data_IF_233513909166
#
_entry.id   IF_233513909166
#
_cell.length_a   1.000
_cell.length_b   1.000
_cell.length_c   1.000
_cell.angle_alpha   90.00
_cell.angle_beta   90.00
_cell.angle_gamma   90.00
#
_symmetry.space_group_name_H-M   'P 1'
#
loop_
_entity.id
_entity.type
_entity.pdbx_description
1 polymer ?
#
# COMPACT_ATOMS: atom_id res chain seq x y z
N UNK A 1 16.19 -12.87 11.44
CA UNK A 1 17.69 -11.70 11.52
C UNK A 1 18.37 -11.91 9.48
N UNK A 2 18.02 -12.95 9.11
CA UNK A 2 18.81 -12.25 7.46
C UNK A 2 18.20 -11.07 6.97
N UNK A 3 16.92 -11.07 7.06
CA UNK A 3 15.69 -10.10 6.29
C UNK A 3 16.15 -8.59 6.96
N UNK A 4 16.53 -8.39 8.51
CA UNK A 4 17.05 -7.44 8.97
C UNK A 4 18.25 -6.76 8.69
N UNK A 5 19.42 -7.67 8.54
CA UNK A 5 20.95 -7.63 8.10
C UNK A 5 20.80 -7.11 6.34
N UNK A 6 19.80 -8.19 5.71
CA UNK A 6 19.73 -7.71 4.56
C UNK A 6 19.19 -6.07 3.92
N UNK A 7 18.13 -5.57 4.89
CA UNK A 7 17.90 -4.14 4.77
C UNK A 7 18.54 -3.07 5.53
N UNK A 8 19.73 -3.61 6.49
CA UNK A 8 20.99 -2.94 7.24
C UNK A 8 21.68 -2.57 6.14
N UNK A 9 22.25 -3.75 5.03
CA UNK A 9 23.24 -3.79 4.25
C UNK A 9 23.21 -3.31 3.33
N UNK A 10 21.79 -3.16 2.68
CA UNK A 10 21.35 -2.22 1.54
C UNK A 10 20.86 -0.74 2.16
N UNK A 11 20.74 -0.60 2.97
CA UNK A 11 21.00 0.76 3.33
C UNK A 11 22.02 1.43 3.64
N UNK A 12 23.11 0.83 4.20
CA UNK A 12 24.36 0.98 4.30
C UNK A 12 25.16 1.55 2.80
N UNK A 13 24.83 0.46 2.04
CA UNK A 13 25.49 0.87 0.66
C UNK A 13 24.61 1.58 -0.63
N UNK A 14 23.41 1.26 -0.92
CA UNK A 14 22.64 1.89 -2.12
C UNK A 14 22.33 3.22 -1.11
N UNK A 15 22.62 3.76 0.00
CA UNK A 15 21.49 4.82 0.00
C UNK A 15 22.52 5.80 -0.64
N UNK A 16 23.86 5.92 -0.56
CA UNK A 16 24.49 6.75 -1.06
C UNK A 16 24.59 6.68 -2.89
N UNK A 17 23.89 5.77 -3.43
CA UNK A 17 23.98 5.44 -5.02
C UNK A 17 23.14 6.77 -5.69
N UNK A 18 23.54 7.54 -6.50
CA UNK A 18 22.77 7.95 -7.65
C UNK A 18 21.07 7.31 -7.69
N UNK A 19 20.38 7.53 -8.46
CA UNK A 19 19.38 7.14 -8.32
C UNK A 19 19.23 6.09 -9.83
N UNK A 20 20.25 6.92 -10.64
CA UNK A 20 20.10 5.42 -12.09
C UNK A 20 20.91 4.19 -11.24
N UNK A 21 22.40 4.30 -11.35
CA UNK A 21 22.79 3.03 -10.59
C UNK A 21 22.10 2.41 -9.14
N UNK A 22 21.09 2.93 -8.24
CA UNK A 22 20.58 1.99 -7.44
C UNK A 22 19.66 1.02 -8.01
N UNK A 23 18.51 2.02 -9.03
CA UNK A 23 17.64 1.09 -9.74
C UNK A 23 18.16 0.02 -11.03
N UNK A 24 19.80 0.18 -11.48
CA UNK A 24 20.01 -0.67 -12.27
C UNK A 24 20.11 -2.06 -11.36
N UNK A 25 20.44 -1.58 -10.25
CA UNK A 25 21.34 -2.72 -9.52
C UNK A 25 20.05 -3.40 -8.94
N UNK A 26 18.69 -2.50 -8.53
CA UNK A 26 17.31 -3.03 -8.34
C UNK A 26 17.11 -3.80 -9.03
N UNK A 27 17.10 -3.30 -10.82
CA UNK A 27 16.16 -4.06 -11.76
C UNK A 27 17.04 -5.65 -12.00
N UNK A 28 18.57 -5.65 -11.64
CA UNK A 28 19.56 -6.94 -11.55
C UNK A 28 19.10 -7.98 -10.71
N UNK A 29 18.57 -7.07 -9.33
CA UNK A 29 18.30 -8.25 -8.10
C UNK A 29 17.08 -8.32 -8.48
N UNK A 30 15.96 -7.62 -8.51
CA UNK A 30 14.62 -8.08 -9.11
C UNK A 30 14.71 -9.32 -10.34
N UNK A 31 15.00 -9.18 -11.26
CA UNK A 31 15.09 -10.18 -12.62
C UNK A 31 15.77 -11.70 -11.93
N UNK A 32 17.00 -11.72 -11.28
CA UNK A 32 17.93 -12.64 -10.17
C UNK A 32 16.65 -13.17 -9.31
N UNK A 33 16.00 -12.68 -8.88
CA UNK A 33 14.98 -13.22 -7.61
C UNK A 33 14.02 -14.06 -8.29
N UNK A 34 13.55 -13.24 -10.01
CA UNK A 34 12.52 -13.72 -10.53
C UNK A 34 12.66 -15.16 -11.13
N UNK A 35 14.07 -15.69 -11.22
CA UNK A 35 14.35 -17.12 -11.80
C UNK A 35 14.86 -17.94 -10.57
N UNK A 36 15.26 -17.03 -9.64
CA UNK A 36 16.19 -18.33 -8.27
C UNK A 36 14.83 -18.73 -7.68
N UNK A 37 13.70 -17.81 -7.42
CA UNK A 37 12.87 -17.64 -6.88
C UNK A 37 11.25 -17.82 -6.83
N UNK A 38 11.26 -19.43 -7.36
CA UNK A 38 10.16 -20.03 -8.39
C UNK A 38 9.06 -20.10 -7.43
N UNK A 39 8.46 -20.07 -6.29
CA UNK A 39 7.54 -19.55 -5.56
C UNK A 39 7.23 -18.55 -5.76
N UNK A 40 7.90 -17.20 -5.30
CA UNK A 40 7.50 -16.30 -5.61
C UNK A 40 7.01 -15.46 -6.96
N UNK A 41 7.81 -15.89 -7.86
CA UNK A 41 7.40 -16.05 -9.69
C UNK A 41 6.19 -16.64 -9.95
N UNK A 42 5.61 -18.08 -9.42
CA UNK A 42 4.67 -18.72 -9.60
C UNK A 42 3.30 -17.82 -8.50
N UNK A 43 3.48 -17.07 -7.79
CA UNK A 43 2.39 -16.19 -7.19
C UNK A 43 1.99 -15.16 -8.17
N UNK A 44 3.20 -13.72 -8.54
CA UNK A 44 3.43 -13.21 -9.24
C UNK A 44 2.56 -13.59 -10.97
N UNK A 45 3.04 -14.57 -11.20
CA UNK A 45 2.29 -14.80 -12.62
C UNK A 45 0.89 -15.36 -12.41
N UNK A 46 0.33 -15.84 -11.04
CA UNK A 46 -0.92 -15.95 -10.71
C UNK A 46 -1.79 -15.03 -10.41
N UNK A 47 -0.99 -13.54 -9.63
CA UNK A 47 -1.98 -12.09 -9.70
C UNK A 47 -1.85 -11.68 -11.11
N UNK A 48 -0.87 -12.43 -11.91
CA UNK A 48 -0.99 -11.13 -13.30
C UNK A 48 -1.73 -11.70 -14.49
N UNK A 49 -2.26 -13.17 -13.89
CA UNK A 49 -3.09 -13.57 -14.97
C UNK A 49 -4.76 -13.35 -14.70
N UNK A 50 -4.86 -13.26 -13.31
CA UNK A 50 -5.99 -12.89 -12.62
C UNK A 50 -6.34 -11.45 -13.36
N UNK A 51 -5.55 -10.68 -12.93
CA UNK A 51 -5.85 -8.81 -13.30
C UNK A 51 -5.54 -9.05 -14.81
N UNK A 52 -4.75 -9.10 -15.43
CA UNK A 52 -4.83 -9.29 -17.24
C UNK A 52 -5.93 -10.16 -17.31
N UNK A 53 -6.65 -11.19 -17.42
CA UNK A 53 -7.86 -12.11 -17.59
C UNK A 53 -7.11 -13.09 -18.43
N UNK A 54 -8.15 -14.48 -18.13
CA UNK A 54 -8.01 -15.67 -19.08
C UNK A 54 -7.55 -15.08 -20.08
N UNK A 55 -7.69 -14.73 -21.11
CA UNK A 55 -7.02 -14.67 -22.64
C UNK A 55 -5.81 -13.98 -23.04
N UNK A 56 -5.17 -13.51 -21.42
CA UNK A 56 -3.76 -13.16 -21.84
C UNK A 56 -3.12 -13.71 -22.20
N UNK A 57 -1.94 -13.36 -23.22
CA UNK A 57 -0.92 -14.33 -23.67
C UNK A 57 0.30 -14.44 -22.86
N UNK A 58 0.60 -15.46 -22.33
CA UNK A 58 1.30 -16.63 -20.81
C UNK A 58 2.71 -15.46 -21.03
N UNK A 59 3.12 -15.18 -22.63
CA UNK A 59 4.53 -14.29 -22.91
C UNK A 59 4.41 -12.73 -22.25
N UNK A 60 3.13 -12.46 -22.24
CA UNK A 60 2.93 -10.60 -21.54
C UNK A 60 2.34 -10.79 -19.93
N UNK A 61 2.00 -12.10 -19.66
CA UNK A 61 1.87 -12.64 -18.16
C UNK A 61 3.25 -12.63 -17.75
N UNK A 62 4.35 -13.49 -18.05
CA UNK A 62 5.10 -13.08 -17.82
C UNK A 62 6.49 -12.16 -17.96
N UNK A 63 6.23 -11.10 -18.86
CA UNK A 63 6.72 -9.99 -18.81
C UNK A 63 5.95 -8.78 -17.96
N UNK A 64 5.12 -8.77 -17.72
CA UNK A 64 4.00 -7.89 -16.45
C UNK A 64 5.34 -8.69 -14.67
N UNK A 65 5.07 -9.72 -14.78
CA UNK A 65 5.62 -10.51 -13.43
C UNK A 65 6.95 -10.48 -13.25
N UNK A 66 8.07 -10.34 -14.68
CA UNK A 66 9.16 -9.68 -14.14
C UNK A 66 9.37 -8.24 -13.91
N UNK A 67 8.20 -7.31 -14.43
CA UNK A 67 8.79 -6.15 -14.22
C UNK A 67 8.07 -5.72 -12.57
N UNK A 68 6.89 -6.68 -12.12
CA UNK A 68 6.46 -6.60 -10.82
C UNK A 68 7.91 -6.51 -9.92
N UNK A 69 8.39 -7.87 -10.25
CA UNK A 69 9.48 -8.19 -9.30
C UNK A 69 10.96 -7.41 -9.27
N UNK A 70 11.30 -6.58 -10.99
CA UNK A 70 11.88 -5.38 -10.68
C UNK A 70 11.35 -3.94 -10.18
N UNK A 71 10.35 -3.93 -10.29
CA UNK A 71 9.10 -2.74 -9.60
C UNK A 71 9.39 -2.80 -7.85
N UNK A 72 9.51 -3.91 -7.40
CA UNK A 72 9.71 -4.58 -6.03
C UNK A 72 10.37 -4.04 -5.56
N UNK A 73 11.87 -4.58 -6.18
CA UNK A 73 13.39 -4.46 -5.78
C UNK A 73 13.23 -2.99 -6.19
N UNK A 74 12.95 -2.42 -6.78
CA UNK A 74 13.34 -0.49 -6.66
C UNK A 74 12.25 0.20 -5.69
N UNK A 75 11.05 -0.64 -5.17
CA UNK A 75 10.56 0.05 -3.93
C UNK A 75 11.61 0.19 -2.98
N UNK A 76 12.16 -1.29 -2.82
CA UNK A 76 13.07 -1.30 -1.33
C UNK A 76 14.31 -0.32 -1.66
N UNK A 77 14.94 -0.07 -3.25
CA UNK A 77 16.07 0.80 -3.08
C UNK A 77 15.74 2.54 -3.08
N UNK A 78 14.26 2.90 -3.08
CA UNK A 78 13.52 4.00 -2.75
C UNK A 78 14.04 4.02 -1.10
N UNK A 79 13.29 2.84 -0.28
CA UNK A 79 12.82 2.73 0.93
C UNK A 79 13.67 3.07 1.47
N UNK A 80 15.09 2.74 1.34
CA UNK A 80 16.56 2.61 2.19
C UNK A 80 17.45 3.92 1.68
N UNK A 81 16.36 4.34 0.98
CA UNK A 81 17.42 6.10 0.44
C UNK A 81 16.80 7.32 1.19
N UNK A 82 15.43 7.04 1.49
CA UNK A 82 14.41 7.91 2.31
C UNK A 82 15.01 8.83 2.89
N UNK A 83 15.79 8.36 4.19
CA UNK A 83 16.66 9.40 4.86
C UNK A 83 17.12 10.14 4.28
N UNK A 84 18.14 10.23 3.03
CA UNK A 84 19.18 10.67 2.50
C UNK A 84 18.55 11.57 1.36
N UNK A 85 17.33 11.39 0.86
CA UNK A 85 16.60 12.11 -0.41
C UNK A 85 16.77 13.73 0.35
N UNK A 86 16.19 14.52 -0.59
CA UNK A 86 15.71 16.15 -0.08
C UNK A 86 13.93 15.60 -0.70
N UNK A 87 13.33 16.03 0.15
CA UNK A 87 11.81 15.71 -0.56
C UNK A 87 11.26 16.77 -1.45
N UNK A 88 11.77 17.86 -0.70
CA UNK A 88 11.05 19.41 -1.60
C UNK A 88 11.61 18.87 -3.45
N UNK A 89 13.29 18.44 -3.56
CA UNK A 89 13.63 18.34 -4.77
C UNK A 89 12.99 16.78 -5.58
N UNK A 90 12.22 15.93 -4.33
CA UNK A 90 12.18 14.58 -4.46
C UNK A 90 10.46 15.19 -5.96
N UNK A 91 9.98 16.17 -4.88
CA UNK A 91 8.43 16.44 -5.24
C UNK A 91 8.83 17.49 -6.19
N UNK A 92 9.56 18.09 -6.65
CA UNK A 92 9.55 19.14 -7.65
C UNK A 92 10.52 18.32 -9.06
N UNK A 93 11.32 17.43 -8.94
CA UNK A 93 11.99 16.15 -9.74
C UNK A 93 11.36 15.46 -10.09
N UNK A 94 10.96 14.64 -9.46
CA UNK A 94 10.18 13.48 -9.38
C UNK A 94 8.99 13.10 -9.47
N UNK A 95 7.94 14.14 -8.88
CA UNK A 95 6.64 13.75 -9.02
C UNK A 95 6.20 15.03 -10.34
N UNK A 96 6.25 13.90 -11.90
CA UNK A 96 6.05 14.69 -12.67
C UNK A 96 4.68 15.95 -13.00
N UNK A 97 3.63 14.95 -12.75
CA UNK A 97 2.25 15.54 -12.44
C UNK A 97 1.27 14.92 -11.33
N UNK A 98 0.79 16.19 -10.42
CA UNK A 98 -0.41 15.46 -9.82
C UNK A 98 -1.54 16.03 -10.12
N UNK A 99 -2.24 15.11 -11.08
CA UNK A 99 -3.65 15.09 -11.61
C UNK A 99 -4.37 15.07 -10.39
N UNK A 100 -5.64 15.81 -10.77
CA UNK A 100 -6.68 16.26 -9.38
C UNK A 100 -6.00 16.23 -7.84
N UNK A 101 -5.07 17.03 -7.84
CA UNK A 101 -4.50 17.74 -6.29
C UNK A 101 -5.57 18.87 -6.30
N UNK A 102 -5.86 19.31 -6.67
CA UNK A 102 -7.59 19.83 -5.93
C UNK A 102 -8.32 19.17 -5.53
N UNK A 103 -8.46 17.92 -5.72
CA UNK A 103 -9.67 17.43 -5.22
C UNK A 103 -8.93 17.16 -3.69
N UNK A 104 -7.91 16.39 -3.46
CA UNK A 104 -7.08 16.65 -2.62
C UNK A 104 -7.12 18.11 -1.41
N UNK A 105 -6.93 19.03 -2.01
CA UNK A 105 -6.40 20.01 -1.04
C UNK A 105 -8.07 20.88 -0.77
N UNK A 106 -9.10 20.44 -1.60
CA UNK A 106 -10.27 21.19 -1.29
C UNK A 106 -10.82 20.17 -0.16
N UNK A 107 -10.28 18.65 0.18
CA UNK A 107 -10.56 17.45 0.80
C UNK A 107 -10.28 17.78 2.16
N UNK A 108 -8.91 18.14 1.87
CA UNK A 108 -7.95 18.74 3.58
C UNK A 108 -8.56 20.10 4.32
N UNK A 109 -9.10 20.99 2.75
CA UNK A 109 -9.80 22.47 3.65
C UNK A 109 -10.71 22.25 4.56
N UNK A 110 -11.91 20.89 3.84
CA UNK A 110 -12.90 21.06 4.80
C UNK A 110 -12.73 20.71 6.10
N UNK A 111 -11.52 20.15 6.64
CA UNK A 111 -11.32 19.98 8.12
C UNK A 111 -12.12 18.34 8.61
N UNK A 112 -12.47 17.72 7.27
CA UNK A 112 -13.22 15.92 8.01
C UNK A 112 -12.44 15.38 8.19
N UNK A 113 -11.64 15.58 7.80
CA UNK A 113 -10.30 14.25 7.96
C UNK A 113 -10.01 13.83 6.55
N UNK A 114 -9.03 13.22 5.88
CA UNK A 114 -9.10 12.35 4.89
C UNK A 114 -8.34 11.27 4.66
N UNK A 115 -9.11 10.23 4.05
CA UNK A 115 -8.50 9.01 4.20
C UNK A 115 -8.10 8.74 2.37
N UNK A 116 -6.88 8.45 2.40
CA UNK A 116 -6.36 8.49 0.94
C UNK A 116 -6.18 6.65 0.82
N UNK A 117 -7.43 5.98 0.23
CA UNK A 117 -7.26 4.95 -0.32
C UNK A 117 -6.28 4.38 -1.56
N UNK A 118 -5.38 3.23 -1.62
CA UNK A 118 -4.51 3.30 -2.67
C UNK A 118 -4.19 1.70 -2.95
N UNK A 119 -3.18 1.35 -3.52
CA UNK A 119 -2.79 -0.29 -3.37
C UNK A 119 -1.27 -0.24 -3.87
N UNK A 120 -0.67 -1.05 -3.57
CA UNK A 120 1.12 -1.53 -3.61
C UNK A 120 1.38 -1.13 -5.44
N UNK A 121 0.98 -0.47 -5.77
CA UNK A 121 0.71 0.46 -7.16
C UNK A 121 2.26 1.84 -6.86
N UNK A 122 3.07 0.94 -8.18
CA UNK A 122 3.81 1.74 -8.70
C UNK A 122 5.12 2.30 -7.72
N UNK A 123 5.26 3.67 -6.55
CA UNK A 123 5.57 3.55 -5.46
C UNK A 123 4.87 4.52 -4.24
N UNK A 124 4.09 4.10 -3.68
CA UNK A 124 3.25 5.37 -2.72
C UNK A 124 3.98 5.46 -1.42
N UNK A 125 5.27 4.94 -1.17
CA UNK A 125 6.07 5.24 -0.47
C UNK A 125 6.79 6.92 -0.73
N UNK A 126 7.35 6.44 -1.53
CA UNK A 126 8.07 8.60 -2.30
C UNK A 126 7.35 9.13 -2.54
N UNK A 127 6.33 9.28 -3.10
CA UNK A 127 4.71 9.89 -3.40
C UNK A 127 4.63 10.37 -1.73
N UNK A 128 3.91 9.54 -0.67
CA UNK A 128 3.60 10.00 0.41
C UNK A 128 5.05 10.54 1.46
N UNK A 129 6.19 10.06 0.98
CA UNK A 129 7.42 10.94 1.23
C UNK A 129 7.28 12.19 1.10
N UNK A 130 7.35 12.91 -0.32
CA UNK A 130 7.34 13.65 -0.64
C UNK A 130 6.26 14.54 -0.60
N UNK A 131 5.37 14.33 -0.10
CA UNK A 131 4.35 15.32 0.18
C UNK A 131 4.35 16.54 1.63
N UNK A 132 5.41 16.08 2.16
CA UNK A 132 5.69 16.82 2.74
C UNK A 132 6.18 18.26 2.47
N UNK A 133 7.05 18.56 1.35
CA UNK A 133 7.18 19.36 0.57
C UNK A 133 6.14 20.30 0.34
N UNK A 134 4.59 19.79 0.46
CA UNK A 134 3.43 20.95 0.08
C UNK A 134 2.80 20.74 1.63
N UNK A 135 3.50 20.32 3.01
CA UNK A 135 2.51 20.96 3.95
C UNK A 135 1.68 19.34 4.24
N UNK A 136 1.75 18.18 4.04
CA UNK A 136 0.64 17.52 3.67
C UNK A 136 1.62 16.31 5.01
N UNK A 137 1.11 16.20 6.27
CA UNK A 137 1.56 15.13 6.97
C UNK A 137 0.25 14.29 7.64
N UNK A 138 1.07 12.67 7.32
CA UNK A 138 0.30 11.76 7.13
C UNK A 138 0.43 10.83 8.73
N UNK A 139 -0.46 10.20 9.06
CA UNK A 139 -0.28 9.11 9.88
C UNK A 139 -0.66 7.77 9.09
N UNK A 140 0.34 6.63 8.67
CA UNK A 140 0.36 5.70 8.40
C UNK A 140 0.29 4.05 9.26
N UNK A 141 -0.59 3.67 9.23
CA UNK A 141 -0.82 1.92 9.55
C UNK A 141 0.03 1.03 8.52
N UNK A 142 0.95 0.25 9.46
CA UNK A 142 1.90 -0.66 8.62
C UNK A 142 1.49 -2.32 9.45
N UNK A 143 1.58 -3.06 8.81
CA UNK A 143 2.21 -4.71 8.65
C UNK A 143 3.37 -4.46 10.22
N UNK A 144 3.20 -5.44 11.15
CA UNK A 144 4.03 -5.48 11.88
C UNK A 144 4.96 -6.80 11.84
N UNK A 145 5.79 -5.85 11.18
CA UNK A 145 7.12 -6.86 10.50
C UNK A 145 8.18 -7.44 11.56
N UNK A 146 8.48 -9.05 11.43
CA UNK A 146 9.31 -9.61 12.31
C UNK A 146 11.09 -9.67 11.64
N UNK A 147 11.81 -9.81 12.77
CA UNK A 147 11.94 -9.52 13.49
C UNK A 147 11.25 -8.09 14.31
N UNK A 148 11.17 -7.66 15.28
CA UNK A 148 10.89 -6.60 15.66
C UNK A 148 12.28 -5.75 15.24
N UNK A 149 13.40 -5.74 15.31
CA UNK A 149 14.41 -5.24 14.61
C UNK A 149 14.54 -4.74 13.25
N UNK A 150 13.79 -4.92 12.76
CA UNK A 150 12.62 -4.94 11.20
C UNK A 150 12.48 -3.95 11.49
N UNK A 151 11.39 -4.01 11.62
CA UNK A 151 10.33 -3.31 11.63
C UNK A 151 10.67 -1.59 12.07
N UNK A 152 11.36 -1.57 13.78
CA UNK A 152 12.10 -0.60 14.33
C UNK A 152 13.13 0.17 13.10
N UNK A 153 13.69 -0.58 12.09
CA UNK A 153 14.39 0.33 11.14
C UNK A 153 13.77 0.47 10.19
N UNK A 154 12.45 -0.05 9.68
CA UNK A 154 11.72 -0.09 8.47
C UNK A 154 10.76 1.83 9.02
N UNK A 155 10.46 1.61 9.80
CA UNK A 155 9.65 2.84 10.80
C UNK A 155 10.72 3.71 11.00
N UNK A 156 12.35 3.76 11.57
CA UNK A 156 13.28 4.51 11.26
C UNK A 156 13.55 5.58 9.87
N UNK A 157 13.90 4.46 9.04
CA UNK A 157 13.67 5.06 7.54
C UNK A 157 12.59 5.85 6.84
N UNK A 158 11.37 5.33 7.19
CA UNK A 158 10.35 6.12 6.88
C UNK A 158 10.08 7.37 7.49
N UNK A 159 10.24 7.13 8.87
CA UNK A 159 9.86 8.06 9.75
C UNK A 159 10.55 9.73 9.33
N UNK A 160 11.96 9.30 8.90
CA UNK A 160 12.96 10.40 8.59
C UNK A 160 12.82 11.89 7.96
N UNK A 161 11.41 11.85 7.71
CA UNK A 161 10.98 13.36 7.02
C UNK A 161 9.62 13.78 7.43
N UNK A 162 9.21 13.31 9.03
CA UNK A 162 8.23 13.81 9.70
C UNK A 162 7.31 12.97 9.35
N UNK A 163 6.59 12.05 8.66
CA UNK A 163 5.54 10.50 8.37
C UNK A 163 5.55 10.07 9.34
N UNK A 164 4.40 10.11 9.74
CA UNK A 164 4.19 9.38 11.11
C UNK A 164 3.91 7.06 10.75
N UNK A 165 4.35 6.69 11.14
CA UNK A 165 4.29 5.00 10.98
C UNK A 165 4.12 4.54 12.12
N UNK A 166 2.86 3.65 12.20
CA UNK A 166 2.55 2.87 13.41
C UNK A 166 2.43 1.48 13.12
N UNK A 167 3.22 0.58 13.32
CA UNK A 167 1.89 -0.57 13.38
C UNK A 167 1.05 -0.85 14.00
N UNK A 168 -0.14 -1.57 13.10
CA UNK A 168 -1.00 -1.83 13.13
C UNK A 168 -1.66 -2.86 13.96
N UNK A 169 -2.54 -2.06 15.09
CA UNK A 169 -2.70 -1.92 16.63
C UNK A 169 -3.94 -1.88 16.89
N UNK A 170 -4.60 -2.03 18.07
CA UNK A 170 -6.42 -1.28 18.27
C UNK A 170 -5.52 0.04 19.16
N UNK A 171 -3.98 0.09 19.14
CA UNK A 171 -3.75 1.50 20.24
C UNK A 171 -3.70 2.75 18.65
N UNK A 172 -2.80 1.88 17.69
CA UNK A 172 -2.80 2.85 16.72
C UNK A 172 -3.90 2.89 15.36
N UNK A 173 -4.85 2.32 15.69
CA UNK A 173 -6.16 2.16 15.41
C UNK A 173 -7.29 3.70 15.54
N UNK A 174 -6.88 3.79 16.98
CA UNK A 174 -7.80 4.81 18.17
C UNK A 174 -6.78 5.98 18.12
N UNK A 175 -5.40 6.15 17.38
CA UNK A 175 -4.02 6.91 16.96
C UNK A 175 -4.99 7.59 16.05
N UNK A 176 -5.15 7.10 14.67
CA UNK A 176 -5.72 7.19 13.43
C UNK A 176 -7.20 7.60 13.35
N UNK A 177 -8.08 7.12 14.22
CA UNK A 177 -9.26 8.02 14.72
C UNK A 177 -9.23 9.32 15.00
N UNK A 178 -8.31 9.60 16.14
CA UNK A 178 -7.83 11.07 16.43
C UNK A 178 -7.23 11.71 15.52
N UNK A 179 -6.80 11.62 14.54
CA UNK A 179 -6.09 11.95 13.68
C UNK A 179 -6.95 12.39 12.46
N UNK A 180 -7.26 11.73 12.27
CA UNK A 180 -8.89 12.08 11.19
C UNK A 180 -9.87 12.99 11.78
N UNK A 181 -10.31 13.01 12.78
CA UNK A 181 -11.08 14.06 13.92
C UNK A 181 -10.51 14.93 13.85
N UNK A 182 -9.09 14.84 14.16
CA UNK A 182 -8.45 16.66 13.97
C UNK A 182 -8.19 17.22 12.56
N UNK A 183 -8.97 16.55 11.51
CA UNK A 183 -9.01 17.40 10.09
C UNK A 183 -7.79 16.94 8.72
N UNK A 184 -6.71 15.50 9.40
CA UNK A 184 -5.77 15.03 8.84
C UNK A 184 -5.60 13.89 8.20
N UNK A 185 -4.70 13.95 7.65
CA UNK A 185 -4.59 12.43 6.45
C UNK A 185 -3.90 11.50 6.84
N UNK A 186 -4.57 10.38 6.79
CA UNK A 186 -4.25 8.55 6.73
C UNK A 186 -4.08 8.39 5.68
N UNK A 187 -3.62 7.80 5.05
CA UNK A 187 -3.03 6.57 4.08
C UNK A 187 -3.33 5.48 4.11
N UNK A 188 -4.00 4.31 3.53
CA UNK A 188 -4.33 3.06 3.35
C UNK A 188 -4.16 2.43 2.55
N UNK A 189 -3.59 1.56 2.21
CA UNK A 189 -3.37 0.49 1.18
C UNK A 189 -4.52 -0.92 1.39
N UNK A 190 -5.10 -0.71 0.31
CA UNK A 190 -6.85 -1.38 0.46
C UNK A 190 -6.90 -2.70 -0.22
N UNK A 191 -5.54 -2.51 -0.93
CA UNK A 191 -5.54 -4.19 -1.98
C UNK A 191 -4.56 -5.83 -1.26
N UNK A 192 -4.81 -5.81 -0.25
CA UNK A 192 -4.24 -7.03 0.70
C UNK A 192 -4.73 -7.36 1.81
N UNK A 193 -5.29 -7.98 2.35
CA UNK A 193 -5.91 -8.48 3.78
C UNK A 193 -4.70 -9.16 4.87
N UNK A 194 -4.28 -8.17 5.09
CA UNK A 194 -3.18 -8.76 6.43
C UNK A 194 -3.84 -9.59 7.20
N UNK A 195 -4.91 -9.21 7.63
CA UNK A 195 -4.75 -9.42 8.93
C UNK A 195 -6.53 -10.92 8.88
N UNK A 196 -6.65 -10.99 7.54
CA UNK A 196 -7.81 -12.21 7.42
C UNK A 196 -8.87 -11.96 8.37
N UNK A 197 -9.27 -10.90 8.74
CA UNK A 197 -10.57 -9.99 8.97
C UNK A 197 -11.65 -9.15 7.88
N UNK A 198 -10.76 -8.97 6.77
CA UNK A 198 -11.61 -8.26 5.93
C UNK A 198 -13.05 -9.04 5.30
N UNK A 199 -14.15 -8.44 4.85
CA UNK A 199 -14.71 -9.42 3.77
C UNK A 199 -14.45 -9.64 2.78
N UNK A 200 -15.04 -11.43 2.24
CA UNK A 200 -14.95 -11.78 0.97
C UNK A 200 -16.16 -11.12 -0.21
N UNK A 201 -15.34 -10.46 -1.38
CA UNK A 201 -15.52 -9.68 -2.13
C UNK A 201 -15.26 -9.97 -3.67
N UNK A 202 -15.54 -9.67 -4.52
CA UNK A 202 -15.29 -10.09 -5.94
C UNK A 202 -13.82 -8.70 -6.12
N UNK A 203 -12.96 -9.11 -6.38
CA UNK A 203 -11.72 -8.35 -6.88
C UNK A 203 -11.02 -9.08 -7.79
N UNK A 204 -11.02 -8.34 -9.16
CA UNK A 204 -10.69 -9.02 -10.69
C UNK A 204 -11.63 -9.88 -11.00
N UNK A 205 -12.80 -10.04 -10.92
CA UNK A 205 -13.48 -10.93 -11.11
C UNK A 205 -13.32 -12.23 -10.28
N UNK A 206 -12.81 -12.30 -9.31
CA UNK A 206 -12.78 -13.67 -8.58
C UNK A 206 -13.12 -13.24 -6.78
N UNK A 207 -13.90 -13.73 -6.58
CA UNK A 207 -13.72 -13.94 -4.60
C UNK A 207 -12.60 -13.91 -3.85
N UNK A 208 -12.00 -12.76 -3.18
CA UNK A 208 -11.14 -12.75 -2.26
C UNK A 208 -11.54 -12.24 -1.17
N UNK A 209 -10.76 -12.01 -0.30
CA UNK A 209 -10.79 -11.32 1.10
C UNK A 209 -10.06 -9.96 1.16
N UNK A 210 -11.02 -9.14 1.01
CA UNK A 210 -10.73 -7.48 0.90
C UNK A 210 -10.15 -6.73 2.08
N UNK A 211 -9.60 -5.92 2.79
CA UNK A 211 -9.41 -4.97 4.10
C UNK A 211 -10.79 -4.16 3.84
N UNK A 212 -11.46 -4.31 5.11
CA UNK A 212 -12.32 -2.83 5.10
C UNK A 212 -11.90 -1.88 5.97
N UNK A 213 -10.67 -1.88 6.55
CA UNK A 213 -10.44 -0.62 7.78
C UNK A 213 -10.32 0.90 7.08
N UNK A 214 -10.81 0.99 5.66
CA UNK A 214 -10.97 2.17 5.32
C UNK A 214 -12.73 2.81 5.34
N UNK A 215 -13.44 1.61 5.21
CA UNK A 215 -14.50 1.73 5.42
C UNK A 215 -15.01 1.91 6.35
N UNK A 216 -14.59 1.33 7.22
CA UNK A 216 -14.75 1.91 8.73
C UNK A 216 -14.70 3.06 9.58
N UNK A 217 -12.93 2.75 9.03
CA UNK A 217 -12.34 4.38 9.72
C UNK A 217 -13.72 5.75 8.96
N UNK A 218 -13.96 5.82 7.45
CA UNK A 218 -14.50 6.78 7.19
C UNK A 218 -15.86 6.60 7.98
N UNK A 219 -16.90 5.63 8.04
CA UNK A 219 -17.71 5.50 8.87
C UNK A 219 -18.04 6.24 10.28
N UNK A 220 -16.73 5.84 10.78
CA UNK A 220 -16.47 6.24 12.57
C UNK A 220 -16.20 7.64 12.52
N UNK A 221 -15.75 8.11 11.39
CA UNK A 221 -15.12 9.53 11.34
C UNK A 221 -15.56 10.56 10.71
N UNK A 222 -16.72 10.10 10.03
CA UNK A 222 -16.71 11.27 8.83
C UNK A 222 -16.05 12.02 7.97
N UNK A 223 -14.84 11.20 7.68
CA UNK A 223 -13.55 11.59 7.08
C UNK A 223 -14.09 11.12 5.41
N UNK A 224 -13.75 11.96 4.39
CA UNK A 224 -13.27 12.24 3.33
C UNK A 224 -12.56 10.68 2.46
N UNK A 225 -13.41 9.67 1.53
CA UNK A 225 -12.23 8.56 1.21
C UNK A 225 -11.91 9.62 -0.35
N UNK A 226 -10.69 9.50 -0.23
CA UNK A 226 -10.02 9.76 -2.02
C UNK A 226 -9.04 8.56 -1.97
N UNK A 227 -9.20 7.88 -3.63
CA UNK A 227 -8.64 6.65 -4.54
C UNK A 227 -7.34 8.06 -4.72
N UNK A 228 -6.15 7.51 -4.75
CA UNK A 228 -4.64 8.22 -4.77
C UNK A 228 -3.82 7.37 -5.12
N UNK A 229 -3.38 6.49 -6.51
CA UNK A 229 -2.55 6.59 -6.91
C UNK A 229 -1.16 6.77 -7.62
N UNK A 230 -0.39 5.76 -7.50
CA UNK A 230 0.76 6.99 -8.38
C UNK A 230 1.43 5.67 -9.64
N UNK A 231 1.76 6.17 -10.59
CA UNK A 231 2.56 5.23 -11.57
C UNK A 231 3.92 6.10 -11.73
N UNK A 232 5.10 5.14 -12.10
CA UNK A 232 6.00 5.17 -11.91
C UNK A 232 6.57 5.34 -13.64
N UNK A 233 7.04 6.41 -14.07
CA UNK A 233 7.37 6.89 -15.16
C UNK A 233 8.77 6.67 -15.92
N UNK A 234 9.15 6.79 -16.94
CA UNK A 234 10.69 6.62 -16.99
C UNK A 234 11.55 7.53 -16.42
N UNK A 235 12.95 7.22 -16.39
CA UNK A 235 13.54 8.09 -15.54
C UNK A 235 13.45 8.08 -13.90
N UNK A 236 12.60 7.15 -13.08
CA UNK A 236 12.32 6.90 -11.84
C UNK A 236 11.41 8.26 -11.53
N UNK A 237 10.65 8.93 -12.35
CA UNK A 237 9.70 9.91 -11.97
C UNK A 237 8.30 9.09 -11.66
N UNK A 238 7.53 10.14 -11.46
CA UNK A 238 5.42 9.70 -10.62
C UNK A 238 5.28 10.59 -11.86
N UNK A 239 3.74 9.71 -12.16
CA UNK A 239 2.88 10.53 -11.87
C UNK A 239 2.12 10.23 -11.21
N UNK A 240 1.51 11.30 -10.41
CA UNK A 240 0.14 10.79 -9.34
C UNK A 240 -1.20 11.40 -9.41
N UNK A 241 -2.11 10.76 -9.29
CA UNK A 241 -3.34 10.37 -9.10
C UNK A 241 -4.19 10.80 -8.30
N UNK A 242 -4.95 11.74 -8.55
CA UNK A 242 -5.87 12.11 -7.11
C UNK A 242 -7.50 11.75 -7.33
N UNK A 243 -8.40 11.36 -7.16
CA UNK A 243 -9.54 11.01 -7.22
C UNK A 243 -10.53 11.74 -6.74
N UNK A 244 -11.60 12.38 -7.36
CA UNK A 244 -12.50 12.73 -6.30
C UNK A 244 -12.99 12.37 -5.15
N UNK A 245 -13.79 12.72 -4.33
CA UNK A 245 -13.53 11.90 -3.14
C UNK A 245 -14.98 11.02 -3.74
N UNK A 246 -14.55 9.78 -3.32
CA UNK A 246 -15.98 9.31 -2.90
C UNK A 246 -17.05 9.11 -2.47
N UNK A 247 -18.48 8.98 -3.53
CA UNK A 247 -19.76 9.12 -2.77
C UNK A 247 -20.03 7.74 -1.62
N UNK A 248 -20.21 8.32 -0.75
CA UNK A 248 -20.73 7.40 0.21
C UNK A 248 -22.44 7.22 0.72
N UNK A 249 -23.06 6.66 0.09
CA UNK A 249 -24.34 6.98 0.20
C UNK A 249 -24.64 5.79 1.77
N UNK A 250 -24.72 6.19 2.77
CA UNK A 250 -24.70 5.85 4.07
C UNK A 250 -26.50 5.06 4.15
N UNK A 251 -26.83 3.86 3.90
CA UNK A 251 -28.27 3.76 4.36
C UNK A 251 -28.57 3.11 6.06
N UNK A 252 -27.27 3.35 7.09
CA UNK A 252 -28.03 2.88 8.21
C UNK A 252 -27.49 1.42 8.46
N UNK A 253 -27.22 0.48 7.62
CA UNK A 253 -26.66 -0.71 8.03
C UNK A 253 -25.26 -0.53 7.86
N UNK A 254 -24.54 -1.00 9.01
CA UNK A 254 -23.11 -0.70 8.70
C UNK A 254 -22.25 -1.84 8.34
N UNK A 255 -22.73 -2.97 8.05
CA UNK A 255 -22.23 -4.02 7.24
C UNK A 255 -22.78 -3.98 5.23
N UNK A 256 -23.66 -3.25 5.11
CA UNK A 256 -23.71 -3.00 3.60
C UNK A 256 -23.10 -1.21 3.58
N UNK A 257 -23.08 -0.61 4.08
CA UNK A 257 -22.35 0.47 4.17
C UNK A 257 -21.15 0.38 4.11
N UNK A 258 -19.97 -0.56 4.92
CA UNK A 258 -18.63 -0.94 5.03
C UNK A 258 -18.42 -1.41 3.39
N UNK A 259 -19.21 -2.92 3.04
CA UNK A 259 -19.38 -3.32 1.86
C UNK A 259 -19.62 -2.76 0.68
N UNK A 260 -20.20 -1.46 0.45
CA UNK A 260 -20.28 -0.83 -0.81
C UNK A 260 -19.54 0.35 -0.49
N UNK A 261 -18.70 0.48 0.44
CA UNK A 261 -17.62 1.81 0.14
C UNK A 261 -16.09 0.69 -0.52
N UNK A 262 -16.03 -0.51 0.01
CA UNK A 262 -15.26 -1.31 0.31
C UNK A 262 -15.18 -1.93 -1.07
N UNK A 263 -16.25 -1.73 -1.76
CA UNK A 263 -16.47 -2.74 -3.65
C UNK A 263 -16.26 -0.97 -4.35
N UNK A 264 -16.58 0.29 -4.00
CA UNK A 264 -15.76 1.39 -4.41
C UNK A 264 -14.66 1.90 -4.83
N UNK A 265 -13.82 1.60 -3.25
CA UNK A 265 -12.47 1.30 -3.11
C UNK A 265 -11.91 0.30 -4.19
N UNK A 266 -11.82 -1.19 -3.87
CA UNK A 266 -11.79 -2.14 -4.86
C UNK A 266 -11.95 -1.86 -6.40
N UNK A 267 -12.40 -1.25 -6.54
CA UNK A 267 -13.48 -0.38 -8.64
C UNK A 267 -12.13 0.39 -8.70
N UNK A 268 -11.84 1.43 -7.83
CA UNK A 268 -10.60 2.40 -8.42
C UNK A 268 -9.36 1.50 -8.31
N UNK A 269 -8.96 0.72 -7.42
CA UNK A 269 -7.70 -0.15 -7.72
C UNK A 269 -7.78 -1.05 -8.88
N UNK A 270 -9.01 -1.59 -9.53
CA UNK A 270 -9.14 -2.48 -10.65
C UNK A 270 -8.59 -1.59 -11.57
N UNK A 271 -9.48 -0.77 -11.29
CA UNK A 271 -8.91 0.26 -12.40
C UNK A 271 -7.55 0.64 -12.55
N UNK A 272 -6.97 1.56 -12.02
CA UNK A 272 -5.09 1.62 -12.18
C UNK A 272 -4.67 0.72 -12.08
N UNK A 273 -5.02 -0.57 -11.10
CA UNK A 273 -3.87 -2.18 -11.57
C UNK A 273 -3.88 -2.07 -13.14
N UNK A 274 -5.58 -2.42 -13.99
CA UNK A 274 -5.51 -2.95 -15.20
C UNK A 274 -4.64 -1.90 -16.54
N UNK A 275 -4.07 -0.72 -16.18
CA UNK A 275 -3.65 0.36 -16.63
C UNK A 275 -2.53 -0.09 -16.98
N UNK A 276 -1.70 -0.55 -16.28
CA UNK A 276 -0.03 -1.16 -16.04
C UNK A 276 0.06 -1.79 -15.18
N UNK A 277 -0.57 -3.72 -15.11
CA UNK A 277 -0.35 -4.71 -13.81
C UNK A 277 0.93 -5.19 -13.38
N UNK A 278 1.99 -4.56 -14.45
CA UNK A 278 3.80 -4.93 -14.29
C UNK A 278 3.90 -3.80 -12.60
N UNK A 279 3.22 -2.72 -12.15
CA UNK A 279 3.21 -1.91 -11.26
C UNK A 279 2.59 -2.37 -10.13
N UNK A 280 1.75 -3.00 -9.94
CA UNK A 280 1.69 -3.55 -8.52
C UNK A 280 1.98 -4.97 -7.82
N UNK A 281 2.90 -4.32 -7.18
CA UNK A 281 4.14 -5.09 -6.15
C UNK A 281 3.84 -5.97 -5.66
N UNK A 282 2.43 -6.66 -5.51
CA UNK A 282 2.06 -7.77 -4.45
C UNK A 282 2.54 -9.16 -4.94
N UNK A 283 3.71 -9.77 -4.17
CA UNK A 283 3.98 -10.89 -4.09
C UNK A 283 3.63 -11.84 -3.51
N UNK A 284 3.02 -11.37 -2.95
CA UNK A 284 2.15 -12.92 -1.99
C UNK A 284 0.89 -13.19 -3.39
N UNK A 285 0.53 -14.55 -3.00
CA UNK A 285 -0.73 -14.85 -3.81
C UNK A 285 -2.49 -14.25 -3.48
N UNK A 286 -2.71 -13.50 -4.34
CA UNK A 286 -4.18 -13.02 -3.07
C UNK A 286 -5.80 -13.55 -3.36
N UNK A 287 -5.82 -14.58 -4.23
CA UNK A 287 -6.40 -15.83 -3.95
C UNK A 287 -6.60 -16.75 -3.65
N UNK A 288 -5.42 -17.31 -3.29
CA UNK A 288 -5.36 -18.84 -2.59
C UNK A 288 -5.55 -18.40 -1.32
N UNK A 289 -5.94 -19.25 -0.69
CA UNK A 289 -6.11 -19.21 0.72
C UNK A 289 -4.59 -19.34 1.36
N UNK A 290 -4.18 -17.87 2.29
CA UNK A 290 -3.22 -18.01 2.80
C UNK A 290 -3.08 -19.09 3.77
N UNK A 291 -2.44 -20.16 3.47
CA UNK A 291 -1.89 -21.27 4.85
C UNK A 291 -2.23 -20.57 5.84
N UNK A 292 -2.81 -20.96 6.31
CA UNK A 292 -3.33 -20.27 8.09
C UNK A 292 -1.91 -20.66 8.77
N UNK A 293 -1.21 -19.40 8.85
CA UNK A 293 0.07 -19.74 10.15
C UNK A 293 -1.45 -19.44 11.47
N UNK A 294 -1.39 -20.95 11.58
CA UNK A 294 -2.44 -21.68 12.83
C UNK A 294 -1.89 -20.65 14.07
N UNK A 295 -2.18 -19.46 14.49
CA UNK A 295 -2.72 -18.40 15.94
C UNK A 295 -3.80 -18.70 15.67
N UNK A 296 -5.15 -19.78 16.22
CA UNK A 296 -6.01 -19.82 17.00
C UNK A 296 -5.62 -19.09 18.47
N UNK A 297 -6.40 -17.35 18.13
CA UNK A 297 -6.63 -16.66 19.22
C UNK A 297 -7.75 -17.83 20.24
N UNK A 298 -6.96 -18.19 21.36
CA UNK A 298 -8.10 -18.25 22.45
C UNK A 298 -9.63 -18.17 22.29
N UNK A 299 -10.34 -18.30 22.15
CA UNK A 299 -11.72 -18.22 22.39
C UNK A 299 -12.19 -18.17 23.72
N UNK A 300 -12.20 -17.10 24.49
CA UNK A 300 -12.71 -17.07 25.89
C UNK A 300 -13.81 -17.50 25.92
N UNK A 301 -14.11 -18.48 26.09
CA UNK A 301 -15.22 -19.53 26.64
C UNK A 301 -15.77 -17.98 28.01
N UNK A 302 -16.91 -17.82 27.48
CA UNK A 302 -18.12 -17.19 28.87
C UNK A 302 -18.44 -18.30 29.36
N UNK A 303 -17.60 -17.75 30.64
CA UNK A 303 -17.81 -18.93 31.55
C UNK A 303 -19.76 -18.22 32.39
N UNK A 304 -20.66 -19.38 31.76
CA UNK A 304 -22.24 -19.66 32.76
C UNK A 304 -21.80 -19.56 34.02
N UNK A 305 -21.80 -18.37 35.20
CA UNK A 305 -21.88 -18.53 36.31
C UNK A 305 -23.30 -18.87 36.55
N UNK A 306 -24.12 -20.18 37.05
CA UNK A 306 -24.88 -20.89 37.23
C UNK A 306 -24.90 -20.07 38.85
N UNK A 307 -26.00 -19.94 39.26
CA UNK A 307 -26.70 -20.06 40.57
C UNK A 307 -25.70 -19.43 41.52
#
# INVERSE_FOLDING_TARGET
MFKYLALLFAYRCLSWLPTPVAYFIADVIGTVMYYLRPGLRANVQRNMKQVMGPEAPAKEVRAASRRVMRNAARYYADLVRVPRLNMERVFSERITVVYGLNHLMDAIATKRGVILVSAHYGNPEIVLQSSVAIGIHTLSLTEPLQPRRLCDLVHKLRGSHGQVFRPLTLSSVREAIRWLRDGKVVPLLCDRDIQNTGVVLPFFGTETRVPVGAAELALRTGALVIPMFCRRTKGGRFDVFAEPPLEMTITGDPEEDVRTITLRIIAAIEQYVRQDPGQWIVLESVWEPQKAAERRLPVRQSGSRGV
#
